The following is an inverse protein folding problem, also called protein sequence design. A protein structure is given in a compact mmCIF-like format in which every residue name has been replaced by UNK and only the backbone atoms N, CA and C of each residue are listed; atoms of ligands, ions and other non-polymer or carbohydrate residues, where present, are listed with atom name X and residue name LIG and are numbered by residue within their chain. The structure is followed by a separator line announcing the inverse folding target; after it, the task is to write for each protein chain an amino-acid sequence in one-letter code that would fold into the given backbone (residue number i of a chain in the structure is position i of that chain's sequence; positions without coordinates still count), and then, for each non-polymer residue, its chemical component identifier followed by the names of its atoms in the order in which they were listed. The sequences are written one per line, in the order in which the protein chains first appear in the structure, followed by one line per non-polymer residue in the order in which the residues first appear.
data_IF_398667899631
#
_entry.id   IF_398667899631
#
_cell.length_a   1.000
_cell.length_b   1.000
_cell.length_c   1.000
_cell.angle_alpha   90.00
_cell.angle_beta   90.00
_cell.angle_gamma   90.00
#
_symmetry.space_group_name_H-M   'P 1'
#
loop_
_entity.id
_entity.type
_entity.pdbx_description
1 polymer ?
#
# COMPACT_ATOMS: atom_id res chain seq x y z
N UNK A 1 19.48 -3.78 -3.32
CA UNK A 1 18.69 -4.61 -3.13
C UNK A 1 18.55 -3.86 -2.14
N UNK A 2 16.97 -3.26 -0.80
CA UNK A 2 17.56 -2.63 -0.05
C UNK A 2 16.76 -4.18 0.91
N UNK A 3 16.79 -4.32 1.75
CA UNK A 3 16.45 -5.31 2.75
C UNK A 3 15.60 -5.20 3.73
N UNK A 4 15.23 -5.67 3.87
CA UNK A 4 14.13 -5.55 5.38
C UNK A 4 15.21 -5.72 6.96
N UNK A 5 14.74 -5.46 7.90
CA UNK A 5 15.34 -5.73 9.37
C UNK A 5 15.95 -7.36 9.71
N UNK A 6 15.16 -8.23 8.49
CA UNK A 6 15.52 -9.55 8.96
C UNK A 6 16.00 -10.19 8.15
N UNK A 7 16.58 -9.26 6.78
CA UNK A 7 17.11 -9.34 5.89
C UNK A 7 16.87 -10.44 4.49
N UNK A 8 15.33 -10.46 4.97
CA UNK A 8 14.65 -10.74 3.35
C UNK A 8 14.12 -9.70 2.35
N UNK A 9 14.55 -9.81 1.30
CA UNK A 9 14.41 -9.32 0.34
C UNK A 9 12.99 -8.78 -0.03
N UNK A 10 12.26 -7.48 0.15
CA UNK A 10 10.97 -7.07 0.02
C UNK A 10 10.17 -7.46 -1.14
N UNK A 11 10.99 -8.02 -2.21
CA UNK A 11 10.28 -8.07 -3.36
C UNK A 11 10.23 -7.22 -4.45
N UNK A 12 11.18 -6.33 -4.39
CA UNK A 12 11.00 -5.47 -5.39
C UNK A 12 12.60 -4.89 -5.38
N UNK A 13 13.41 -4.23 -6.70
CA UNK A 13 14.50 -3.47 -6.87
C UNK A 13 14.54 -2.02 -6.10
N UNK A 14 13.32 -1.48 -6.77
CA UNK A 14 13.48 0.16 -5.68
C UNK A 14 11.84 0.44 -5.37
N UNK A 15 11.59 0.49 -3.79
CA UNK A 15 9.89 0.28 -3.45
C UNK A 15 9.10 1.93 -4.35
N UNK A 16 10.47 2.58 -4.60
CA UNK A 16 9.99 4.13 -5.02
C UNK A 16 8.55 4.08 -6.21
N UNK A 17 9.33 2.91 -7.19
CA UNK A 17 8.60 2.03 -8.53
C UNK A 17 7.34 2.11 -7.84
N UNK A 18 6.81 2.13 -6.89
CA UNK A 18 5.31 2.06 -6.37
C UNK A 18 4.42 3.05 -5.85
N UNK A 19 5.44 4.25 -5.75
CA UNK A 19 4.26 5.69 -5.58
C UNK A 19 3.63 5.84 -6.51
N UNK A 20 2.29 6.38 -5.89
CA UNK A 20 1.56 7.38 -6.76
C UNK A 20 1.02 8.62 -5.49
N UNK A 21 0.32 8.41 -4.94
CA UNK A 21 -0.05 9.75 -3.99
C UNK A 21 0.16 9.42 -2.79
N UNK A 22 0.33 10.14 -2.17
CA UNK A 22 1.01 10.42 -0.83
C UNK A 22 -0.56 10.57 0.04
N UNK A 23 -0.56 9.38 1.05
CA UNK A 23 -1.62 9.58 1.75
C UNK A 23 -2.30 10.94 2.77
N UNK A 24 -1.18 11.64 2.95
CA UNK A 24 -1.72 12.38 3.85
C UNK A 24 -1.88 14.11 2.64
N UNK A 25 -1.66 13.60 1.60
CA UNK A 25 -2.35 14.96 0.41
C UNK A 25 -3.28 15.14 0.26
N UNK A 26 -3.91 16.11 0.73
CA UNK A 26 -5.57 16.33 0.42
C UNK A 26 -5.77 16.71 -0.99
N UNK A 27 -7.19 17.13 -1.10
CA UNK A 27 -7.21 17.50 -2.46
C UNK A 27 -7.51 18.46 -3.12
N UNK A 28 -7.33 19.42 -2.14
CA UNK A 28 -6.98 20.92 -2.03
C UNK A 28 -5.23 21.12 -1.99
N UNK A 29 -4.15 20.35 -2.20
CA UNK A 29 -3.23 20.20 -2.13
C UNK A 29 -1.97 20.48 -0.85
N UNK A 30 -2.89 20.27 0.14
CA UNK A 30 -2.80 20.53 2.08
C UNK A 30 -2.20 19.17 2.62
N UNK A 31 -1.12 18.96 3.38
CA UNK A 31 -0.90 18.01 4.28
C UNK A 31 -1.84 17.92 5.66
N UNK A 32 -2.46 16.77 5.47
CA UNK A 32 -3.01 16.06 6.36
C UNK A 32 -2.74 15.89 7.50
N UNK A 33 -1.76 15.21 7.86
CA UNK A 33 -0.47 15.18 8.58
C UNK A 33 -0.42 16.33 9.56
N UNK A 34 0.29 17.08 9.06
CA UNK A 34 0.80 18.74 9.45
C UNK A 34 -0.27 19.28 10.19
N UNK A 35 -2.16 19.47 9.95
CA UNK A 35 -3.04 19.44 10.15
C UNK A 35 -3.24 18.60 11.87
N UNK A 36 -3.81 17.27 11.21
CA UNK A 36 -4.52 16.62 12.15
C UNK A 36 -3.09 16.05 13.50
N UNK A 37 -1.48 16.29 13.07
CA UNK A 37 -0.86 15.39 13.69
C UNK A 37 0.35 16.11 14.48
N UNK A 38 0.07 17.87 14.25
CA UNK A 38 0.59 18.82 14.53
C UNK A 38 1.60 18.48 16.00
N UNK A 39 0.65 18.42 16.88
CA UNK A 39 1.69 18.22 18.50
C UNK A 39 2.43 16.48 17.82
N UNK A 40 2.60 15.89 17.46
CA UNK A 40 3.07 15.10 17.06
C UNK A 40 4.65 15.22 16.43
N UNK A 41 5.01 16.12 15.72
CA UNK A 41 5.28 17.09 15.08
C UNK A 41 5.17 18.28 14.91
N UNK A 42 5.72 18.92 16.13
CA UNK A 42 5.57 20.67 16.09
C UNK A 42 6.45 21.36 15.28
N UNK A 43 7.57 20.65 14.83
CA UNK A 43 8.67 21.63 13.82
C UNK A 43 7.74 21.67 12.66
N UNK A 44 7.80 19.77 12.37
CA UNK A 44 7.05 19.94 10.45
C UNK A 44 5.52 20.28 10.86
N UNK A 45 4.85 20.56 11.57
CA UNK A 45 3.73 21.49 11.45
C UNK A 45 3.77 22.52 11.24
N UNK A 46 5.03 23.49 11.67
CA UNK A 46 5.18 25.01 11.68
C UNK A 46 5.55 25.60 10.69
N UNK A 47 6.90 24.30 9.96
CA UNK A 47 6.51 24.88 8.90
C UNK A 47 6.29 24.78 7.82
N UNK A 48 5.21 23.73 7.47
CA UNK A 48 4.23 23.47 6.30
C UNK A 48 2.96 24.66 6.87
N UNK A 49 3.20 25.17 8.18
CA UNK A 49 2.30 26.33 8.08
C UNK A 49 2.50 27.13 7.29
N UNK A 50 3.67 27.41 7.76
CA UNK A 50 4.55 28.85 7.23
C UNK A 50 4.46 28.55 5.60
N UNK A 51 4.13 27.53 5.32
CA UNK A 51 3.90 27.05 3.53
C UNK A 51 2.34 26.62 3.16
N UNK A 52 1.73 27.07 4.32
CA UNK A 52 -0.09 27.40 4.06
C UNK A 52 -0.47 25.82 4.41
N UNK A 53 0.09 24.98 4.72
CA UNK A 53 0.19 23.83 4.81
C UNK A 53 0.13 22.94 3.49
N UNK A 54 1.06 23.62 2.61
CA UNK A 54 1.76 22.79 1.57
C UNK A 54 2.29 21.15 1.55
N UNK A 55 1.96 20.22 1.27
CA UNK A 55 1.98 18.78 1.48
C UNK A 55 3.53 19.15 -0.08
N UNK A 56 4.43 18.40 0.57
CA UNK A 56 5.39 18.08 -0.08
C UNK A 56 5.88 16.97 -1.51
N UNK A 57 4.52 16.40 -1.65
CA UNK A 57 4.07 15.76 -2.49
C UNK A 57 3.72 16.75 -3.80
N UNK A 58 3.40 17.74 -3.54
CA UNK A 58 2.99 18.65 -4.66
C UNK A 58 3.84 19.34 -5.36
N UNK A 59 4.46 19.48 -6.34
CA UNK A 59 5.66 20.13 -6.93
C UNK A 59 5.14 21.73 -7.10
N UNK A 60 5.91 22.70 -6.74
CA UNK A 60 5.78 24.12 -5.92
C UNK A 60 5.21 24.82 -7.03
N UNK A 61 5.04 24.61 -8.34
CA UNK A 61 4.48 25.13 -9.96
C UNK A 61 4.43 23.90 -10.81
N UNK A 62 3.51 24.21 -11.38
CA UNK A 62 2.96 23.47 -13.09
C UNK A 62 4.31 23.47 -13.84
N UNK A 63 5.15 24.77 -13.53
CA UNK A 63 6.84 24.52 -14.33
C UNK A 63 7.46 23.78 -13.58
N UNK A 64 7.38 23.31 -13.02
CA UNK A 64 8.47 22.32 -12.10
C UNK A 64 8.09 20.89 -11.71
N UNK A 65 7.27 20.85 -12.82
CA UNK A 65 6.81 19.22 -12.35
C UNK A 65 7.71 18.53 -13.19
N UNK A 66 8.95 19.22 -14.01
CA UNK A 66 9.79 18.22 -14.66
C UNK A 66 11.28 18.64 -13.21
N UNK A 67 11.03 19.33 -11.88
CA UNK A 67 12.25 19.12 -11.01
C UNK A 67 12.06 17.44 -10.64
N UNK A 68 13.49 17.08 -11.16
CA UNK A 68 14.15 15.85 -10.76
C UNK A 68 14.53 15.89 -9.06
N UNK A 69 14.38 16.87 -8.34
CA UNK A 69 14.48 17.48 -6.83
C UNK A 69 12.67 17.42 -6.33
N UNK A 70 12.60 16.64 -5.93
CA UNK A 70 11.50 15.97 -5.88
C UNK A 70 11.21 16.23 -4.13
N UNK A 71 10.56 17.08 -3.90
CA UNK A 71 10.45 17.68 -1.95
C UNK A 71 9.59 16.36 -1.50
N UNK A 72 8.89 15.84 -1.80
CA UNK A 72 8.41 14.29 -1.34
C UNK A 72 9.29 13.27 -0.60
N UNK A 73 10.41 13.32 -1.91
CA UNK A 73 11.79 12.20 -0.76
C UNK A 73 12.14 12.94 0.65
N UNK A 74 12.09 14.08 0.66
CA UNK A 74 12.58 14.68 1.73
C UNK A 74 11.77 14.76 3.02
N UNK A 75 10.96 14.13 2.44
CA UNK A 75 8.73 14.15 3.15
C UNK A 75 9.53 13.57 4.70
N UNK A 76 9.64 13.69 5.73
CA UNK A 76 9.60 12.46 6.74
C UNK A 76 8.64 11.79 7.55
N UNK A 77 7.29 12.34 6.95
CA UNK A 77 5.87 11.54 7.26
C UNK A 77 5.14 11.10 5.20
N UNK A 78 6.07 10.96 5.01
CA UNK A 78 5.78 10.49 3.19
C UNK A 78 5.63 8.84 3.31
N UNK A 79 3.81 8.51 3.18
CA UNK A 79 3.53 7.61 3.36
C UNK A 79 2.34 7.16 2.26
N UNK A 80 2.68 6.19 1.42
CA UNK A 80 2.24 5.91 0.32
C UNK A 80 1.61 4.44 0.18
N UNK A 81 0.32 4.47 0.36
CA UNK A 81 -0.34 3.03 0.53
C UNK A 81 -1.20 2.91 -0.72
N UNK A 82 -0.72 1.07 -1.71
CA UNK A 82 -1.77 1.29 -2.75
C UNK A 82 -2.83 1.49 -2.70
N UNK A 83 -3.95 1.97 -3.32
CA UNK A 83 -5.44 2.16 -3.28
C UNK A 83 -6.19 1.17 -3.96
N UNK A 84 -5.50 0.52 -4.97
CA UNK A 84 -5.80 -0.83 -5.97
C UNK A 84 -6.21 -2.31 -5.02
N UNK A 85 -7.06 -2.41 -4.95
CA UNK A 85 -7.65 -3.28 -4.72
C UNK A 85 -7.57 -4.40 -5.31
N UNK A 86 -6.17 -4.70 -5.77
CA UNK A 86 -5.50 -5.72 -6.48
C UNK A 86 -4.44 -6.25 -6.49
N UNK A 87 -3.60 -7.66 -6.05
CA UNK A 87 -2.84 -8.05 -5.91
C UNK A 87 -1.47 -7.46 -7.29
N UNK A 88 -0.77 -6.71 -6.98
CA UNK A 88 0.74 -6.02 -7.60
C UNK A 88 1.10 -6.84 -8.33
N UNK A 89 1.61 -8.58 -7.91
CA UNK A 89 2.26 -9.49 -9.04
C UNK A 89 1.74 -10.09 -9.48
N UNK A 90 0.48 -10.50 -9.38
CA UNK A 90 -0.77 -11.03 -10.33
C UNK A 90 -1.93 -11.09 -10.77
N UNK A 91 -2.32 -9.54 -10.54
CA UNK A 91 -3.31 -8.69 -10.64
C UNK A 91 -4.96 -9.48 -10.60
N UNK A 92 -4.84 -10.07 -9.12
CA UNK A 92 -5.85 -10.94 -8.43
C UNK A 92 -6.53 -9.53 -7.33
N UNK A 93 -7.63 -9.49 -8.13
CA UNK A 93 -8.76 -8.42 -7.67
C UNK A 93 -8.88 -9.43 -6.11
N UNK A 94 -9.17 -8.26 -5.30
CA UNK A 94 -9.94 -8.63 -3.66
C UNK A 94 -11.54 -8.60 -4.66
N UNK A 95 -12.30 -9.69 -3.66
CA UNK A 95 -13.92 -9.65 -3.38
C UNK A 95 -14.00 -9.98 -1.91
N UNK A 96 -13.91 -8.70 -1.33
CA UNK A 96 -14.71 -8.50 0.21
C UNK A 96 -16.07 -9.59 0.32
N UNK A 97 -16.32 -10.24 1.51
CA UNK A 97 -17.16 -10.47 1.78
C UNK A 97 -17.67 -10.02 3.16
N UNK A 98 -18.82 -9.03 3.19
CA UNK A 98 -18.80 -8.25 4.00
C UNK A 98 -19.48 -8.80 5.58
N UNK A 99 -19.83 -9.94 5.15
CA UNK A 99 -20.58 -10.87 6.28
C UNK A 99 -19.94 -12.10 6.95
N UNK A 100 -18.49 -12.54 6.28
CA UNK A 100 -17.77 -13.87 6.63
C UNK A 100 -16.25 -13.41 7.02
N UNK A 101 -16.29 -14.68 8.27
CA UNK A 101 -15.12 -14.27 8.89
C UNK A 101 -13.55 -15.17 7.42
N UNK A 102 -14.02 -14.98 6.78
CA UNK A 102 -13.15 -15.53 5.53
C UNK A 102 -11.93 -15.15 5.81
N UNK A 103 -10.57 -15.48 5.27
CA UNK A 103 -9.23 -14.57 5.50
C UNK A 103 -9.25 -13.33 4.42
N UNK A 104 -9.01 -12.56 3.85
CA UNK A 104 -8.74 -11.72 3.05
C UNK A 104 -8.04 -12.36 1.64
N UNK A 105 -8.53 -11.92 0.32
CA UNK A 105 -7.42 -12.78 -0.53
C UNK A 105 -6.14 -12.02 -0.42
N UNK A 106 -6.22 -10.64 -0.23
CA UNK A 106 -5.40 -9.15 0.03
C UNK A 106 -5.01 -9.11 0.85
N UNK A 107 -3.13 -9.14 1.46
CA UNK A 107 -3.01 -9.02 2.49
C UNK A 107 -1.85 -7.36 2.21
N UNK A 108 -1.53 -6.56 3.10
CA UNK A 108 -0.83 -5.48 3.39
C UNK A 108 0.54 -6.20 3.08
N UNK A 109 1.51 -5.69 1.92
CA UNK A 109 2.65 -5.80 1.95
C UNK A 109 3.53 -4.60 2.23
N UNK A 110 4.63 -4.46 3.22
CA UNK A 110 5.51 -3.16 3.52
C UNK A 110 6.60 -3.79 2.25
N UNK A 111 6.90 -2.37 1.63
CA UNK A 111 7.81 -2.35 0.44
C UNK A 111 9.62 -1.69 1.12
N UNK A 112 8.82 -0.76 1.87
CA UNK A 112 9.60 0.25 3.00
C UNK A 112 8.89 0.39 4.51
N UNK A 113 9.70 0.34 5.70
CA UNK A 113 9.10 0.25 6.91
C UNK A 113 9.36 2.00 7.24
N UNK A 114 8.68 3.12 7.89
CA UNK A 114 9.14 3.92 9.00
C UNK A 114 9.59 3.41 9.86
N UNK A 115 11.16 4.11 10.15
CA UNK A 115 12.27 3.54 10.62
C UNK A 115 11.60 3.54 12.25
N UNK A 116 10.83 2.57 13.09
CA UNK A 116 10.93 3.24 14.66
C UNK A 116 11.74 3.15 15.41
N UNK A 117 13.01 3.13 15.21
CA UNK A 117 14.33 2.60 16.09
C UNK A 117 15.33 3.10 15.57
N UNK A 118 15.82 4.09 15.42
CA UNK A 118 17.43 4.35 15.51
C UNK A 118 18.13 3.25 16.11
N UNK A 119 18.71 1.65 16.19
CA UNK A 119 18.84 1.27 17.14
C UNK A 119 20.78 1.59 16.85
N UNK A 120 21.36 1.63 18.02
CA UNK A 120 22.57 2.54 17.92
C UNK A 120 23.55 1.25 17.75
N UNK A 121 23.75 0.61 16.76
CA UNK A 121 25.09 -0.25 15.97
C UNK A 121 25.35 -0.82 15.02
N UNK A 122 25.35 0.38 13.84
CA UNK A 122 25.79 0.44 12.96
C UNK A 122 26.76 1.81 12.43
N UNK A 123 27.71 1.23 12.15
CA UNK A 123 28.78 2.43 11.21
C UNK A 123 28.32 2.81 9.99
N UNK A 124 27.04 3.34 9.94
CA UNK A 124 26.39 4.21 8.94
C UNK A 124 26.77 5.39 8.62
N UNK A 125 27.30 5.72 7.23
CA UNK A 125 27.73 7.06 7.14
C UNK A 125 26.47 8.07 7.49
N UNK A 126 27.17 9.52 8.24
CA UNK A 126 26.07 9.97 9.03
C UNK A 126 25.93 10.91 8.00
N UNK A 127 25.58 10.85 6.67
CA UNK A 127 24.83 11.55 5.74
C UNK A 127 23.51 11.05 5.05
N UNK A 128 23.24 9.53 5.42
CA UNK A 128 22.48 9.45 5.06
C UNK A 128 20.94 9.45 6.38
N UNK A 129 20.62 10.79 6.06
CA UNK A 129 18.95 11.06 6.60
C UNK A 129 18.26 9.59 6.53
N UNK A 130 17.67 8.77 7.40
CA UNK A 130 17.01 7.55 6.94
C UNK A 130 15.60 8.11 7.16
N UNK A 131 15.29 8.41 5.71
CA UNK A 131 13.34 8.84 5.69
C UNK A 131 12.93 7.53 5.64
N UNK A 132 12.06 7.89 6.65
CA UNK A 132 10.93 6.61 7.65
C UNK A 132 10.28 6.64 6.42
N UNK A 133 10.03 5.93 5.16
CA UNK A 133 8.49 6.36 4.34
C UNK A 133 8.32 4.87 4.16
N UNK A 134 7.05 5.05 4.79
CA UNK A 134 6.07 4.05 4.78
C UNK A 134 5.44 3.76 3.08
N UNK A 135 5.90 2.21 2.74
CA UNK A 135 5.68 2.40 1.05
C UNK A 135 4.61 1.47 0.98
N UNK A 136 3.43 0.91 1.14
CA UNK A 136 2.91 -0.43 1.21
C UNK A 136 1.89 -0.86 -0.66
N UNK A 137 2.13 -1.88 -0.50
CA UNK A 137 1.53 -2.15 -1.58
C UNK A 137 0.36 -3.14 -1.41
N UNK A 138 -0.53 -4.47 -2.38
CA UNK A 138 -1.63 -4.92 -2.12
C UNK A 138 -0.96 -6.15 -2.58
N UNK A 139 -0.58 -7.38 -1.81
CA UNK A 139 -0.36 -8.99 -2.81
C UNK A 139 -1.50 -10.12 -2.03
N UNK A 140 -1.85 -11.05 -2.69
CA UNK A 140 -2.77 -12.10 -2.66
C UNK A 140 -2.08 -12.80 -1.60
N UNK A 141 -2.84 -13.18 -0.54
CA UNK A 141 -1.98 -14.08 0.41
C UNK A 141 -0.96 -15.33 -0.21
N UNK A 142 -1.17 -15.90 -1.33
CA UNK A 142 0.14 -16.87 -2.01
C UNK A 142 1.27 -16.35 -2.60
N UNK A 143 0.60 -14.73 -3.14
CA UNK A 143 1.99 -14.52 -4.04
C UNK A 143 2.82 -14.05 -3.01
N UNK A 144 2.04 -13.37 -1.77
CA UNK A 144 2.73 -12.57 -0.07
C UNK A 144 3.41 -13.73 0.23
N UNK A 145 3.49 -14.80 0.38
CA UNK A 145 3.89 -16.18 0.89
C UNK A 145 5.05 -16.33 -0.04
N UNK A 146 4.73 -15.99 -1.35
CA UNK A 146 5.64 -16.84 -2.39
C UNK A 146 7.12 -15.11 -2.26
N UNK A 147 6.24 -14.36 -1.68
CA UNK A 147 7.62 -13.09 -2.02
C UNK A 147 8.63 -13.38 -0.38
N UNK A 148 8.15 -13.96 0.43
CA UNK A 148 8.64 -14.18 1.73
C UNK A 148 9.24 -15.80 2.30
N UNK A 149 8.97 -16.41 1.26
CA UNK A 149 9.00 -17.80 1.55
C UNK A 149 10.05 -18.19 0.30
N UNK A 150 10.08 -17.67 -0.37
CA UNK A 150 11.12 -17.67 -1.95
C UNK A 150 11.96 -16.44 -2.36
N UNK A 151 12.57 -16.91 -3.88
CA UNK A 151 13.39 -15.89 -4.09
C UNK A 151 12.37 -14.50 -5.25
N UNK A 152 11.03 -15.50 -5.22
CA UNK A 152 9.89 -14.27 -6.21
C UNK A 152 10.16 -13.06 -5.96
N UNK A 153 9.78 -12.61 -6.91
CA UNK A 153 9.62 -10.49 -7.08
C UNK A 153 8.34 -10.45 -7.80
N UNK A 154 8.10 -9.24 -7.06
CA UNK A 154 6.89 -8.51 -7.18
C UNK A 154 6.86 -8.15 -8.84
N UNK A 155 7.47 -7.93 -9.62
CA UNK A 155 7.77 -7.59 -10.89
C UNK A 155 7.64 -9.00 -11.83
N UNK A 156 7.81 -9.85 -11.36
CA UNK A 156 7.43 -11.12 -11.68
C UNK A 156 6.46 -11.14 -12.85
N UNK A 157 6.40 -11.66 -14.28
CA UNK A 157 4.93 -11.70 -14.73
C UNK A 157 4.52 -13.32 -14.78
N UNK A 158 3.58 -13.16 -13.85
CA UNK A 158 2.53 -14.45 -13.19
C UNK A 158 1.11 -14.59 -13.36
N UNK A 159 0.67 -15.26 -13.52
CA UNK A 159 -0.37 -15.16 -13.59
C UNK A 159 -1.06 -15.88 -12.04
N UNK A 160 -2.14 -15.79 -11.62
CA UNK A 160 -2.43 -16.13 -10.06
C UNK A 160 -2.30 -17.61 -10.30
N UNK A 161 -2.32 -18.43 -8.62
CA UNK A 161 -2.24 -19.06 -8.52
C UNK A 161 -3.42 -20.00 -8.33
N UNK A 162 -3.38 -21.33 -8.99
CA UNK A 162 -4.94 -22.32 -9.06
C UNK A 162 -5.57 -22.13 -8.07
N UNK A 163 -5.30 -21.91 -6.78
CA UNK A 163 -6.05 -21.99 -5.49
C UNK A 163 -6.60 -20.46 -5.26
N UNK A 164 -5.92 -19.30 -5.99
CA UNK A 164 -6.18 -18.09 -5.80
C UNK A 164 -7.37 -17.62 -6.33
N UNK A 165 -7.17 -18.36 -7.91
CA UNK A 165 -8.64 -18.24 -8.65
C UNK A 165 -9.92 -18.89 -7.72
N UNK A 166 -9.42 -20.19 -7.67
CA UNK A 166 -10.68 -20.70 -6.66
C UNK A 166 -11.39 -20.22 -5.55
N UNK A 167 -10.51 -19.51 -4.77
CA UNK A 167 -11.34 -18.98 -3.40
C UNK A 167 -11.65 -17.83 -4.35
N UNK A 168 -11.11 -17.04 -5.04
CA UNK A 168 -11.86 -15.81 -5.70
C UNK A 168 -13.31 -16.48 -6.59
N UNK A 169 -13.29 -17.20 -7.15
CA UNK A 169 -14.46 -17.74 -7.85
C UNK A 169 -16.08 -18.16 -6.69
N UNK A 170 -15.27 -19.16 -5.84
CA UNK A 170 -16.08 -19.30 -4.92
C UNK A 170 -16.60 -18.35 -3.70
N UNK A 171 -16.02 -17.58 -3.65
CA UNK A 171 -16.79 -16.07 -3.25
C UNK A 171 -17.31 -15.02 -4.13
N UNK A 172 -17.30 -15.19 -5.35
CA UNK A 172 -18.25 -14.70 -6.48
C UNK A 172 -19.55 -15.73 -6.33
N UNK A 173 -19.29 -17.19 -6.48
CA UNK A 173 -20.25 -17.99 -6.30
C UNK A 173 -21.33 -17.65 -5.03
N UNK A 174 -20.81 -17.31 -3.81
CA UNK A 174 -21.31 -17.22 -2.16
C UNK A 174 -22.36 -15.87 -2.80
N UNK A 175 -21.79 -14.77 -3.37
CA UNK A 175 -22.23 -13.18 -3.54
C UNK A 175 -23.33 -13.42 -4.34
N UNK A 176 -23.26 -14.35 -5.47
CA UNK A 176 -24.23 -14.61 -6.67
C UNK A 176 -25.40 -15.16 -5.51
N UNK A 177 -25.24 -16.72 -5.05
CA UNK A 177 -26.20 -17.03 -3.99
C UNK A 177 -26.78 -15.97 -3.00
N UNK A 178 -25.88 -15.14 -2.33
CA UNK A 178 -27.07 -14.14 -1.74
C UNK A 178 -27.88 -12.99 -2.33
N UNK A 179 -27.51 -12.76 -3.61
CA UNK A 179 -28.31 -12.19 -4.53
C UNK A 179 -29.55 -12.97 -5.23
N UNK A 180 -29.69 -14.15 -5.21
CA UNK A 180 -30.21 -15.40 -5.85
C UNK A 180 -31.71 -14.86 -4.92
N UNK A 181 -32.77 -14.62 -5.60
CA UNK A 181 -34.00 -14.52 -5.39
C UNK A 181 -34.86 -15.43 -5.83
N UNK A 182 -35.21 -16.52 -5.19
CA UNK A 182 -36.12 -17.70 -5.10
C UNK A 182 -37.89 -17.29 -5.01
N UNK A 183 -38.01 -17.08 -6.46
CA UNK A 183 -39.51 -16.92 -6.11
C UNK A 183 -40.59 -17.81 -5.39
N UNK A 184 -41.78 -17.32 -4.89
CA UNK A 184 -42.81 -18.25 -4.46
C UNK A 184 -43.05 -19.19 -5.70
N UNK A 185 -43.42 -19.27 -6.69
CA UNK A 185 -43.52 -19.90 -7.62
C UNK A 185 -42.64 -21.25 -7.68
N UNK A 186 -41.48 -20.64 -7.89
CA UNK A 186 -40.03 -21.86 -7.95
C UNK A 186 -40.01 -22.88 -6.49
N UNK A 187 -40.86 -22.25 -5.72
CA UNK A 187 -40.69 -23.57 -4.32
C UNK A 187 -41.87 -24.43 -4.49
N UNK A 188 -43.28 -24.05 -5.17
CA UNK A 188 -44.01 -24.86 -5.08
C UNK A 188 -43.69 -26.07 -6.37
N UNK A 189 -42.72 -25.92 -7.36
CA UNK A 189 -43.07 -26.88 -8.24
C UNK A 189 -41.75 -28.03 -8.11
N UNK A 190 -41.12 -27.97 -7.02
CA UNK A 190 -40.26 -28.92 -6.63
C UNK A 190 -41.27 -30.07 -5.34
N UNK A 191 -42.25 -29.55 -5.30
CA UNK A 191 -42.77 -30.88 -3.98
C UNK A 191 -43.69 -31.83 -5.44
#
# INVERSE_FOLDING_TARGET
MAKTPNGTDVGVADPYDHVDRCDHLTDDGRCRYAIEHAARDPSFARERRAEEYRCLAVPPSESDANSDAIEWRSCPHFRCRNRDRECSRCGLEERREAHADSRPLLEEHHLSYASESAHPASKADPTADQLSHEITIYLCRWCHAKIHNSWARVADDVNPDPEALAAREERRSREQAELAFESAADRYDIE
#
